data_IF_700822793708
#
_entry.id   IF_700822793708
#
_cell.length_a   1.000
_cell.length_b   1.000
_cell.length_c   1.000
_cell.angle_alpha   90.00
_cell.angle_beta   90.00
_cell.angle_gamma   90.00
#
_symmetry.space_group_name_H-M   'P 1'
#
loop_
_entity.id
_entity.type
_entity.pdbx_description
1 polymer ?
#
# COMPACT_ATOMS: atom_id res chain seq x y z
N UNK A 1 54.61 47.79 -7.96
CA UNK A 1 53.62 47.08 -7.93
C UNK A 1 52.28 46.91 -8.55
N UNK A 2 52.01 46.31 -8.98
CA UNK A 2 50.89 46.01 -9.41
C UNK A 2 49.45 46.19 -9.18
N UNK A 3 48.85 46.95 -9.21
CA UNK A 3 47.34 46.75 -8.74
C UNK A 3 46.90 45.71 -8.86
N UNK A 4 46.55 44.73 -8.39
CA UNK A 4 45.49 43.78 -9.19
C UNK A 4 44.31 45.10 -9.01
N UNK A 5 43.69 44.99 -10.27
CA UNK A 5 42.00 45.58 -10.92
C UNK A 5 40.86 44.68 -10.65
N UNK A 6 40.27 43.71 -9.83
CA UNK A 6 39.88 42.98 -9.54
C UNK A 6 38.10 43.83 -9.93
N UNK A 7 37.60 43.59 -11.23
CA UNK A 7 36.50 44.82 -11.44
C UNK A 7 35.14 44.67 -10.79
N UNK A 8 35.11 43.76 -10.11
CA UNK A 8 33.81 43.59 -9.63
C UNK A 8 33.61 44.13 -8.15
N UNK A 9 35.05 44.82 -8.06
CA UNK A 9 35.24 45.02 -6.21
C UNK A 9 34.96 46.88 -6.21
N UNK A 10 35.18 47.37 -7.66
CA UNK A 10 35.24 48.78 -7.91
C UNK A 10 33.53 49.54 -7.37
N UNK A 11 32.35 49.45 -7.62
CA UNK A 11 31.44 50.03 -7.67
C UNK A 11 31.09 49.45 -5.91
N UNK A 12 30.79 48.55 -5.30
CA UNK A 12 31.15 48.45 -3.86
C UNK A 12 32.14 48.92 -2.56
N UNK A 13 33.04 48.82 -3.31
CA UNK A 13 34.18 49.98 -2.31
C UNK A 13 33.88 51.27 -2.46
N UNK A 14 33.66 52.20 -3.65
CA UNK A 14 33.23 53.24 -3.82
C UNK A 14 31.76 53.56 -3.10
N UNK A 15 30.93 53.04 -2.86
CA UNK A 15 29.94 52.56 -1.70
C UNK A 15 30.02 52.67 -0.18
N UNK A 16 31.03 51.64 -0.33
CA UNK A 16 31.00 51.26 1.24
C UNK A 16 32.28 52.51 2.14
N UNK A 17 33.16 52.64 0.82
CA UNK A 17 34.33 53.70 1.57
C UNK A 17 34.20 54.63 2.65
N UNK A 18 32.92 55.70 1.67
CA UNK A 18 32.68 56.64 2.41
C UNK A 18 31.89 56.71 3.83
N UNK A 19 30.92 55.40 3.54
CA UNK A 19 30.67 55.44 5.18
C UNK A 19 31.36 54.72 6.44
N UNK A 20 32.25 54.01 5.74
CA UNK A 20 33.55 53.75 6.72
C UNK A 20 34.43 55.08 7.39
N UNK A 21 34.41 55.39 6.36
CA UNK A 21 35.45 57.11 7.09
C UNK A 21 34.35 57.95 7.76
N UNK A 22 33.27 57.82 7.47
CA UNK A 22 32.67 58.44 8.23
C UNK A 22 32.04 58.44 9.96
N UNK A 23 32.75 56.64 10.04
CA UNK A 23 32.17 56.06 11.11
C UNK A 23 33.60 57.08 12.12
N UNK A 24 34.26 57.56 11.83
CA UNK A 24 35.42 58.41 12.89
C UNK A 24 36.40 57.10 13.55
N UNK A 25 36.38 55.82 13.31
CA UNK A 25 37.21 54.83 13.66
C UNK A 25 38.69 54.96 12.96
N UNK A 26 38.51 55.05 12.02
CA UNK A 26 40.33 55.38 11.31
C UNK A 26 40.88 56.72 11.43
N UNK A 27 41.56 57.22 11.94
CA UNK A 27 42.38 58.25 11.92
C UNK A 27 43.27 58.43 10.19
N UNK A 28 43.06 59.59 9.88
CA UNK A 28 43.32 60.09 8.65
C UNK A 28 44.55 60.17 7.58
N UNK A 29 45.71 59.76 8.22
CA UNK A 29 47.40 60.19 8.00
C UNK A 29 47.93 59.12 8.31
N UNK A 30 47.98 57.62 7.69
CA UNK A 30 48.67 56.62 7.24
C UNK A 30 48.49 55.98 5.81
N UNK A 31 49.66 55.65 5.46
CA UNK A 31 49.26 54.50 3.77
C UNK A 31 48.82 52.95 4.65
N UNK A 32 49.25 52.46 5.57
CA UNK A 32 48.61 51.88 6.76
C UNK A 32 46.96 51.99 6.69
N UNK A 33 46.55 53.14 6.78
CA UNK A 33 45.11 52.99 7.59
C UNK A 33 44.35 53.26 6.03
N UNK A 34 44.72 53.75 5.28
CA UNK A 34 44.05 53.82 3.98
C UNK A 34 43.95 52.49 2.82
N UNK A 35 44.70 51.28 3.44
CA UNK A 35 45.02 50.25 3.18
C UNK A 35 44.17 49.36 3.70
N UNK A 36 44.33 49.59 4.94
CA UNK A 36 42.84 48.57 6.23
C UNK A 36 41.96 48.83 5.61
N UNK A 37 41.10 50.18 5.35
CA UNK A 37 40.14 50.57 5.10
C UNK A 37 39.55 50.14 4.08
N UNK A 38 40.33 50.39 2.73
CA UNK A 38 40.19 49.88 1.57
C UNK A 38 40.07 48.22 1.80
N UNK A 39 40.97 47.38 2.18
CA UNK A 39 40.82 45.88 2.05
C UNK A 39 39.41 45.64 2.90
N UNK A 40 39.16 46.24 4.15
CA UNK A 40 37.54 45.74 5.03
C UNK A 40 36.23 46.43 4.32
N UNK A 41 36.81 47.59 3.27
CA UNK A 41 35.65 48.05 2.25
C UNK A 41 35.21 46.64 0.99
N UNK A 42 35.98 46.18 0.75
CA UNK A 42 36.29 45.29 -0.10
C UNK A 42 35.72 43.81 0.30
N UNK A 43 36.03 43.79 1.40
CA UNK A 43 35.51 42.66 2.35
C UNK A 43 34.06 42.42 2.47
N UNK A 44 33.87 43.60 3.09
CA UNK A 44 32.16 43.75 2.99
C UNK A 44 31.40 43.59 1.99
N UNK A 45 31.93 44.70 0.83
CA UNK A 45 31.59 44.41 -0.30
C UNK A 45 30.82 43.46 -1.21
N UNK A 46 32.40 42.83 -0.92
CA UNK A 46 32.29 41.10 -1.40
C UNK A 46 31.27 40.05 -0.36
N UNK A 47 31.22 40.49 0.56
CA UNK A 47 29.93 39.57 1.72
C UNK A 47 29.04 40.39 1.45
N UNK A 48 28.30 41.32 0.91
CA UNK A 48 27.26 41.89 0.72
C UNK A 48 26.73 41.42 -0.88
N UNK A 49 27.74 41.68 -1.55
CA UNK A 49 27.40 40.87 -3.10
C UNK A 49 27.23 39.71 -3.11
N UNK A 50 27.73 38.81 -2.40
CA UNK A 50 27.36 37.62 -2.41
C UNK A 50 26.16 36.81 -1.79
N UNK A 51 26.25 37.74 -0.63
CA UNK A 51 24.90 37.77 0.13
C UNK A 51 23.42 37.94 -0.32
N UNK A 52 23.31 38.88 -1.57
CA UNK A 52 22.51 39.06 -2.02
C UNK A 52 22.43 38.75 -3.69
N UNK A 53 23.69 38.07 -3.95
CA UNK A 53 23.50 37.06 -5.09
C UNK A 53 23.16 35.24 -4.59
N UNK A 54 23.05 35.36 -3.46
CA UNK A 54 22.48 34.07 -3.06
C UNK A 54 21.30 34.55 -2.58
N UNK A 55 20.76 35.18 -1.73
CA UNK A 55 19.71 35.55 -1.54
C UNK A 55 18.71 35.71 -2.82
N UNK A 56 18.92 36.75 -3.94
CA UNK A 56 18.51 37.25 -5.11
C UNK A 56 18.39 36.15 -6.20
N UNK A 57 19.72 35.56 -6.41
CA UNK A 57 19.62 34.42 -7.43
C UNK A 57 19.41 33.51 -7.09
N UNK A 58 19.24 32.59 -5.84
CA UNK A 58 19.25 31.10 -5.59
C UNK A 58 17.99 31.20 -4.55
N UNK A 59 17.48 32.09 -3.44
CA UNK A 59 17.26 31.26 -2.53
C UNK A 59 14.92 31.65 -2.89
N UNK A 60 15.16 33.21 -3.21
CA UNK A 60 13.83 33.51 -3.67
C UNK A 60 13.07 32.80 -4.92
N UNK A 61 14.54 32.53 -6.06
CA UNK A 61 13.55 32.03 -7.07
C UNK A 61 13.35 30.62 -6.64
N UNK A 62 14.00 29.57 -6.02
CA UNK A 62 13.60 28.48 -4.81
C UNK A 62 12.48 28.75 -4.74
N UNK A 63 12.57 29.39 -3.72
CA UNK A 63 11.16 29.39 -2.84
C UNK A 63 9.87 29.99 -3.19
N UNK A 64 10.11 30.37 -4.87
CA UNK A 64 9.20 31.17 -5.25
C UNK A 64 7.97 29.30 -6.74
N UNK A 65 9.45 29.02 -6.76
CA UNK A 65 9.62 27.51 -7.30
C UNK A 65 8.56 27.00 -6.80
N UNK A 66 8.66 26.87 -5.54
CA UNK A 66 8.27 25.71 -4.85
C UNK A 66 6.52 25.92 -4.21
N UNK A 67 6.80 27.31 -4.01
CA UNK A 67 5.21 28.15 -3.52
C UNK A 67 4.33 27.59 -4.09
N UNK A 68 4.61 28.16 -5.87
CA UNK A 68 3.64 28.74 -6.94
C UNK A 68 4.04 28.31 -8.32
N UNK A 69 4.14 26.61 -7.89
CA UNK A 69 4.80 25.45 -8.84
C UNK A 69 4.39 25.68 -10.34
N UNK A 70 2.94 26.47 -10.49
CA UNK A 70 2.18 26.15 -11.83
C UNK A 70 2.64 27.70 -12.27
N UNK A 71 2.73 28.83 -11.87
CA UNK A 71 3.07 29.83 -12.44
C UNK A 71 4.53 30.09 -12.82
N UNK A 72 5.23 29.80 -11.88
CA UNK A 72 6.88 29.23 -11.77
C UNK A 72 7.18 28.69 -13.17
N UNK A 73 6.30 27.47 -13.59
CA UNK A 73 6.98 26.71 -14.24
C UNK A 73 5.98 27.37 -15.79
N UNK A 74 4.91 27.86 -15.79
CA UNK A 74 4.32 28.63 -17.41
C UNK A 74 5.67 29.39 -17.24
N UNK A 75 6.01 30.57 -16.55
CA UNK A 75 7.12 31.35 -16.93
C UNK A 75 8.07 31.14 -16.92
N UNK A 76 8.56 30.38 -16.85
CA UNK A 76 10.31 29.44 -16.91
C UNK A 76 10.08 28.79 -18.33
N UNK A 77 8.64 28.28 -18.90
CA UNK A 77 9.03 27.43 -20.20
C UNK A 77 9.13 28.46 -21.37
N UNK A 78 8.66 29.18 -21.34
CA UNK A 78 8.84 29.90 -22.91
C UNK A 78 10.49 30.38 -22.88
N UNK A 79 11.11 31.21 -21.84
CA UNK A 79 12.76 30.74 -22.15
C UNK A 79 13.61 29.85 -22.45
N UNK A 80 13.36 29.16 -21.17
CA UNK A 80 13.65 27.22 -21.45
C UNK A 80 13.43 26.79 -22.63
N UNK A 81 12.17 26.56 -23.37
CA UNK A 81 12.41 26.47 -24.91
C UNK A 81 13.53 27.18 -25.38
N UNK A 82 13.65 28.44 -25.92
CA UNK A 82 14.55 29.07 -26.48
C UNK A 82 15.58 28.76 -26.06
N UNK A 83 16.14 28.31 -24.81
CA UNK A 83 17.33 27.99 -24.55
C UNK A 83 17.73 26.70 -25.05
N UNK A 84 17.04 25.89 -24.69
CA UNK A 84 16.92 24.32 -25.18
C UNK A 84 17.17 24.27 -27.02
N UNK A 85 16.41 25.32 -27.35
CA UNK A 85 16.53 25.23 -28.79
C UNK A 85 18.03 25.24 -29.60
N UNK A 86 18.43 26.27 -28.57
CA UNK A 86 19.82 27.35 -28.94
C UNK A 86 20.70 26.13 -28.85
N UNK A 87 20.75 25.25 -27.71
CA UNK A 87 21.97 24.84 -27.03
C UNK A 87 21.39 23.17 -27.89
N UNK A 88 20.63 22.79 -28.34
CA UNK A 88 20.18 21.52 -29.05
C UNK A 88 21.27 20.79 -29.79
N UNK A 89 21.84 21.40 -30.50
CA UNK A 89 23.49 20.64 -31.21
C UNK A 89 24.29 20.33 -29.92
N UNK A 90 24.78 21.86 -29.28
CA UNK A 90 25.66 21.39 -28.30
C UNK A 90 25.37 20.15 -27.32
N UNK A 91 23.81 20.33 -26.84
CA UNK A 91 23.40 18.82 -26.51
C UNK A 91 23.40 17.93 -26.90
N UNK A 92 23.22 17.83 -28.02
CA UNK A 92 23.49 16.43 -28.79
C UNK A 92 24.81 15.69 -28.97
N UNK A 93 25.82 16.59 -29.00
CA UNK A 93 26.90 16.43 -29.32
C UNK A 93 27.85 16.11 -28.09
N UNK A 94 26.96 16.45 -26.80
CA UNK A 94 27.81 15.94 -25.46
C UNK A 94 26.93 14.77 -25.35
N UNK A 95 25.57 13.99 -25.05
CA UNK A 95 24.98 13.59 -24.84
C UNK A 95 25.44 12.50 -26.16
N UNK A 96 25.91 12.45 -27.28
CA UNK A 96 26.46 11.61 -27.85
C UNK A 96 27.74 10.94 -27.52
N UNK A 97 28.75 11.90 -27.34
CA UNK A 97 29.82 11.29 -26.52
C UNK A 97 29.96 10.81 -25.49
N UNK A 98 29.31 11.54 -24.23
CA UNK A 98 28.91 10.83 -23.43
C UNK A 98 28.54 9.26 -23.54
N UNK A 99 27.68 8.98 -24.44
CA UNK A 99 27.18 7.41 -24.45
C UNK A 99 28.03 6.84 -25.09
N UNK A 100 28.90 6.96 -26.44
CA UNK A 100 29.88 6.36 -26.83
C UNK A 100 31.17 6.23 -25.45
N UNK A 101 31.13 7.15 -24.72
CA UNK A 101 32.51 6.39 -23.46
C UNK A 101 31.60 5.49 -22.67
N UNK A 102 30.50 5.76 -22.54
CA UNK A 102 29.62 4.72 -21.45
C UNK A 102 29.28 3.29 -22.15
N UNK A 103 29.16 3.20 -24.11
CA UNK A 103 29.67 1.88 -24.27
C UNK A 103 31.09 1.56 -24.43
N UNK A 104 31.84 2.29 -24.06
CA UNK A 104 33.40 1.82 -24.45
C UNK A 104 33.47 1.70 -23.13
N UNK A 105 32.97 1.74 -21.73
CA UNK A 105 32.93 1.41 -20.14
C UNK A 105 32.29 0.23 -19.92
N UNK A 106 31.64 -0.56 -21.08
CA UNK A 106 30.68 -1.62 -21.01
C UNK A 106 29.47 -1.31 -20.48
N UNK A 107 29.15 0.00 -19.80
CA UNK A 107 27.92 0.62 -19.13
C UNK A 107 26.53 1.22 -20.24
N UNK A 108 27.42 0.44 -21.52
CA UNK A 108 25.99 1.28 -22.52
C UNK A 108 25.16 0.29 -22.90
N UNK A 109 24.06 0.13 -22.09
CA UNK A 109 22.78 -0.40 -22.89
C UNK A 109 21.56 -0.32 -21.73
N UNK A 110 21.38 0.35 -21.14
CA UNK A 110 20.27 0.59 -19.98
C UNK A 110 19.40 1.80 -20.93
N UNK A 111 18.21 1.95 -21.60
CA UNK A 111 17.24 2.36 -21.71
C UNK A 111 16.65 2.31 -20.16
N UNK A 112 17.17 2.70 -19.38
CA UNK A 112 16.54 3.17 -18.10
C UNK A 112 14.19 3.44 -18.67
N UNK A 113 13.80 2.76 -19.18
CA UNK A 113 12.72 1.78 -18.43
C UNK A 113 12.81 2.08 -17.20
N UNK A 114 12.18 3.54 -16.80
CA UNK A 114 11.56 4.01 -15.21
C UNK A 114 10.38 2.62 -14.94
N UNK A 115 10.40 1.29 -15.01
CA UNK A 115 10.05 0.02 -14.70
C UNK A 115 10.09 0.76 -13.32
N UNK A 116 8.90 1.33 -12.61
CA UNK A 116 8.86 1.54 -11.21
C UNK A 116 8.37 -0.20 -10.69
N UNK A 117 9.22 -0.65 -9.99
CA UNK A 117 8.83 -2.13 -9.29
C UNK A 117 7.42 -1.46 -9.13
N UNK A 118 6.55 -2.83 -8.12
CA UNK A 118 5.69 -2.85 -7.45
C UNK A 118 5.70 -2.41 -6.22
N UNK A 119 6.79 -2.20 -5.42
CA UNK A 119 7.18 -1.53 -4.51
C UNK A 119 7.49 -0.45 -4.40
N UNK A 120 8.03 0.37 -5.68
CA UNK A 120 7.89 1.52 -5.84
C UNK A 120 6.59 2.21 -6.24
N UNK A 121 5.96 1.80 -6.62
CA UNK A 121 4.66 2.01 -6.95
C UNK A 121 3.76 2.36 -5.56
N UNK A 122 3.82 1.04 -4.52
CA UNK A 122 3.37 1.17 -2.81
C UNK A 122 4.00 2.27 -2.72
N UNK A 123 5.59 2.35 -2.63
CA UNK A 123 5.77 3.89 -1.56
C UNK A 123 5.01 5.00 -2.59
N UNK A 124 5.45 4.96 -3.65
CA UNK A 124 4.60 6.49 -4.16
C UNK A 124 3.01 6.42 -4.09
N UNK A 125 2.21 5.62 -3.43
CA UNK A 125 0.76 6.00 -3.13
C UNK A 125 0.69 6.28 -1.82
N UNK A 126 1.55 5.52 -1.00
CA UNK A 126 2.05 6.06 0.63
C UNK A 126 1.72 7.39 0.91
N UNK A 127 2.91 8.09 -0.27
CA UNK A 127 3.42 9.64 -0.58
C UNK A 127 2.43 10.25 -0.66
N UNK A 128 1.29 9.61 -1.29
CA UNK A 128 0.06 10.53 -2.21
C UNK A 128 -0.82 10.30 -1.08
N UNK A 129 -1.13 9.43 -0.19
CA UNK A 129 -2.14 9.23 1.15
C UNK A 129 -1.32 10.01 2.22
N UNK A 130 -0.09 10.33 2.85
CA UNK A 130 0.33 11.10 3.48
C UNK A 130 -0.12 13.07 3.13
N UNK A 131 0.14 12.62 1.73
CA UNK A 131 0.23 14.33 1.86
C UNK A 131 -1.73 14.59 1.60
N UNK A 132 -2.44 13.63 1.86
CA UNK A 132 -3.56 14.10 1.69
C UNK A 132 -4.10 13.66 0.41
N UNK A 133 -3.81 14.00 -0.70
CA UNK A 133 -4.18 13.42 -1.69
C UNK A 133 -4.65 12.50 -2.46
N UNK A 134 -5.01 11.40 -1.38
CA UNK A 134 -5.61 9.95 -1.42
C UNK A 134 -6.13 9.28 0.02
N UNK A 135 -7.22 9.13 -0.04
CA UNK A 135 -7.65 8.22 1.51
C UNK A 135 -6.68 7.33 1.48
N UNK A 136 -7.48 6.66 2.87
CA UNK A 136 -6.72 5.55 3.72
C UNK A 136 -7.21 4.83 2.87
N UNK A 137 -8.19 4.98 2.87
CA UNK A 137 -9.90 3.41 2.28
C UNK A 137 -8.86 3.13 0.83
N UNK A 138 -8.51 4.05 0.16
CA UNK A 138 -8.35 3.44 -1.39
C UNK A 138 -7.22 2.93 -1.28
N UNK A 139 -6.27 3.88 -0.81
CA UNK A 139 -4.82 2.98 -0.43
C UNK A 139 -5.11 1.38 -0.01
N UNK A 140 -5.48 1.20 1.09
CA UNK A 140 -6.03 -0.10 1.43
C UNK A 140 -6.51 -1.12 0.19
N UNK A 141 -6.94 -0.44 -0.64
CA UNK A 141 -8.32 -1.23 -1.76
C UNK A 141 -6.88 -1.43 -3.15
N UNK A 142 -6.00 -0.11 -2.97
CA UNK A 142 -4.62 -0.76 -4.07
C UNK A 142 -3.69 -1.78 -3.22
N UNK A 143 -3.77 -1.95 -2.22
CA UNK A 143 -2.77 -2.83 -1.55
C UNK A 143 -3.42 -4.13 -1.70
N UNK A 144 -4.79 -4.10 -1.47
CA UNK A 144 -5.75 -5.60 -1.51
C UNK A 144 -5.27 -6.01 -3.01
N UNK A 145 -5.09 -5.27 -4.12
CA UNK A 145 -5.04 -5.65 -5.46
C UNK A 145 -3.60 -6.20 -6.04
N UNK A 146 -2.56 -5.21 -5.11
CA UNK A 146 -1.62 -6.00 -5.26
C UNK A 146 -1.08 -7.18 -4.45
N UNK A 147 -2.07 -7.42 -3.71
CA UNK A 147 -1.44 -8.57 -2.83
C UNK A 147 -2.18 -9.91 -3.35
N UNK A 148 -3.31 -9.50 -4.47
CA UNK A 148 -4.35 -10.47 -4.80
C UNK A 148 -2.94 -11.56 -5.88
N UNK A 149 -1.90 -10.94 -6.32
CA UNK A 149 -0.47 -11.44 -7.08
C UNK A 149 0.01 -12.99 -6.50
N UNK A 150 0.00 -12.02 -4.84
CA UNK A 150 0.62 -13.51 -4.38
C UNK A 150 -0.48 -14.37 -3.55
N UNK A 151 -1.66 -14.34 -3.72
CA UNK A 151 -2.72 -15.05 -3.00
C UNK A 151 -2.91 -16.20 -3.60
N UNK A 152 -2.91 -17.21 -2.99
CA UNK A 152 -3.38 -18.66 -3.85
C UNK A 152 -4.80 -19.11 -3.71
N UNK A 153 -5.59 -19.88 -4.27
CA UNK A 153 -7.10 -20.42 -3.64
C UNK A 153 -7.21 -20.46 -2.61
N UNK A 154 -6.33 -21.43 -1.98
CA UNK A 154 -6.77 -21.93 -0.60
C UNK A 154 -6.92 -20.57 -0.02
N UNK A 155 -6.58 -19.34 0.01
CA UNK A 155 -6.40 -17.82 0.84
C UNK A 155 -8.27 -17.71 1.02
N UNK A 156 -8.57 -18.00 0.06
CA UNK A 156 -10.07 -17.39 -0.29
C UNK A 156 -10.83 -18.91 -0.55
N UNK A 157 -10.50 -19.88 -0.73
CA UNK A 157 -11.58 -21.05 -0.96
C UNK A 157 -12.49 -20.75 0.34
N UNK A 158 -13.87 -21.43 0.28
CA UNK A 158 -14.22 -21.97 1.20
C UNK A 158 -14.24 -23.59 1.18
N UNK A 159 -13.82 -23.95 2.03
CA UNK A 159 -13.13 -25.64 2.73
C UNK A 159 -14.44 -26.29 2.39
N UNK A 160 -14.68 -27.64 1.47
CA UNK A 160 -15.35 -28.61 2.04
C UNK A 160 -16.34 -28.87 2.98
N UNK A 161 -15.58 -28.77 3.59
CA UNK A 161 -17.10 -28.85 5.30
C UNK A 161 -17.83 -27.92 5.47
N UNK A 162 -17.53 -26.73 4.89
CA UNK A 162 -18.36 -25.19 5.05
C UNK A 162 -19.12 -25.33 3.59
N UNK A 163 -18.62 -26.20 2.77
CA UNK A 163 -20.09 -25.74 1.73
C UNK A 163 -20.90 -26.86 1.69
N UNK A 164 -22.17 -26.03 0.95
CA UNK A 164 -23.46 -26.66 0.95
C UNK A 164 -23.82 -27.19 -0.52
N UNK A 165 -24.37 -28.63 -0.72
CA UNK A 165 -24.30 -29.75 -1.51
C UNK A 165 -25.77 -29.71 -2.19
N UNK A 166 -26.34 -29.55 -2.74
CA UNK A 166 -27.34 -30.21 -3.99
C UNK A 166 -27.04 -31.76 -4.34
N UNK A 167 -27.59 -33.14 -3.79
CA UNK A 167 -27.72 -33.93 -4.49
C UNK A 167 -28.47 -34.53 -4.98
N UNK A 168 -28.26 -35.35 -6.21
CA UNK A 168 -29.43 -35.92 -7.04
C UNK A 168 -30.08 -37.18 -6.39
N UNK A 169 -29.43 -37.66 -5.16
CA UNK A 169 -30.11 -38.76 -4.45
C UNK A 169 -31.07 -37.98 -3.35
N UNK A 170 -31.61 -36.74 -3.09
CA UNK A 170 -32.26 -35.69 -2.48
C UNK A 170 -33.43 -35.72 -3.48
N UNK A 171 -34.61 -35.83 -2.84
CA UNK A 171 -36.05 -35.36 -3.97
C UNK A 171 -36.33 -33.42 -4.31
N UNK A 172 -37.06 -33.21 -4.94
CA UNK A 172 -37.01 -31.68 -5.23
C UNK A 172 -37.06 -30.96 -4.17
N UNK A 173 -37.66 -31.13 -3.77
CA UNK A 173 -38.07 -30.72 -1.77
C UNK A 173 -36.81 -30.11 -0.91
N UNK A 174 -36.51 -31.67 -0.87
CA UNK A 174 -35.48 -31.37 0.34
C UNK A 174 -33.77 -30.40 -0.29
N UNK A 175 -33.86 -30.45 -1.83
CA UNK A 175 -33.11 -29.99 -2.69
C UNK A 175 -33.27 -28.68 -2.17
N UNK A 176 -34.84 -28.44 -2.35
CA UNK A 176 -35.13 -26.66 -2.29
C UNK A 176 -35.21 -26.18 -0.68
N UNK A 177 -35.27 -26.72 0.39
CA UNK A 177 -35.41 -26.66 1.81
C UNK A 177 -33.69 -26.17 1.64
N UNK A 178 -32.85 -27.37 1.09
CA UNK A 178 -31.34 -26.61 1.07
C UNK A 178 -31.24 -24.80 1.01
N UNK A 179 -32.03 -24.98 -0.14
CA UNK A 179 -31.87 -23.26 -1.13
C UNK A 179 -32.39 -22.42 -0.31
N UNK A 180 -33.87 -22.87 0.42
CA UNK A 180 -34.50 -21.65 1.41
C UNK A 180 -33.98 -21.52 2.54
N UNK A 181 -32.61 -22.47 3.31
CA UNK A 181 -32.15 -22.47 4.37
C UNK A 181 -30.92 -21.07 4.32
N UNK A 182 -30.30 -21.78 3.36
CA UNK A 182 -28.75 -21.23 2.93
C UNK A 182 -28.91 -20.21 2.27
N UNK A 183 -29.76 -19.96 1.33
CA UNK A 183 -30.08 -18.52 0.50
C UNK A 183 -28.62 -18.37 -0.46
N UNK A 184 -27.54 -19.50 -0.74
CA UNK A 184 -26.93 -19.28 -1.82
C UNK A 184 -27.61 -19.04 -3.28
N UNK A 185 -26.39 -18.30 -4.14
CA UNK A 185 -26.79 -18.53 -5.61
C UNK A 185 -27.02 -19.00 -6.04
N UNK A 186 -25.76 -20.26 -6.03
CA UNK A 186 -24.94 -21.54 -6.67
C UNK A 186 -24.75 -22.82 -5.76
N UNK A 187 -24.91 -23.66 -5.95
CA UNK A 187 -24.67 -24.88 -5.41
C UNK A 187 -24.17 -26.19 -5.79
N UNK A 188 -22.79 -26.16 -5.70
CA UNK A 188 -22.47 -27.47 -6.46
C UNK A 188 -23.20 -29.07 -6.68
N UNK A 189 -23.54 -29.51 -7.71
CA UNK A 189 -24.19 -31.03 -7.24
C UNK A 189 -23.72 -32.24 -7.50
N UNK A 190 -23.88 -33.23 -6.36
CA UNK A 190 -23.36 -34.27 -5.97
C UNK A 190 -23.82 -35.34 -6.47
N UNK A 191 -23.59 -36.42 -7.36
CA UNK A 191 -24.46 -37.35 -8.20
C UNK A 191 -24.00 -38.72 -7.44
N UNK A 192 -24.66 -39.60 -7.56
CA UNK A 192 -24.68 -40.97 -6.89
C UNK A 192 -23.70 -41.80 -7.16
N UNK A 193 -22.59 -41.90 -5.63
CA UNK A 193 -21.67 -42.40 -6.02
C UNK A 193 -20.06 -41.26 -6.30
N UNK A 194 -20.31 -40.57 -6.42
CA UNK A 194 -19.42 -39.43 -6.50
C UNK A 194 -18.90 -38.28 -5.62
N UNK A 195 -17.70 -39.00 -5.17
CA UNK A 195 -17.52 -37.62 -3.93
C UNK A 195 -16.92 -36.17 -4.17
N UNK A 196 -16.88 -35.88 -5.68
CA UNK A 196 -16.22 -34.40 -6.15
C UNK A 196 -17.62 -34.15 -6.80
N UNK A 197 -18.11 -32.98 -6.96
CA UNK A 197 -19.17 -32.03 -7.27
C UNK A 197 -19.18 -32.30 -8.95
N UNK A 198 -20.24 -32.96 -9.73
CA UNK A 198 -20.31 -33.20 -11.19
C UNK A 198 -20.44 -31.96 -11.85
N UNK A 199 -20.75 -30.74 -11.18
CA UNK A 199 -20.88 -29.49 -11.64
C UNK A 199 -21.68 -28.25 -10.78
N UNK A 200 -22.33 -27.14 -11.10
CA UNK A 200 -23.22 -26.33 -10.18
C UNK A 200 -24.38 -26.18 -10.75
N UNK A 201 -25.63 -25.83 -9.80
CA UNK A 201 -26.94 -25.75 -10.16
C UNK A 201 -26.96 -23.88 -9.62
N UNK A 202 -27.91 -23.35 -10.52
CA UNK A 202 -28.29 -21.81 -9.80
C UNK A 202 -29.36 -21.91 -9.53
N UNK A 203 -29.51 -21.27 -8.10
CA UNK A 203 -31.17 -21.26 -7.84
C UNK A 203 -31.94 -20.61 -8.42
N UNK A 204 -31.73 -20.00 -9.11
CA UNK A 204 -32.60 -19.27 -9.80
C UNK A 204 -33.21 -20.05 -10.91
N UNK A 205 -32.16 -21.01 -11.80
CA UNK A 205 -32.55 -22.13 -13.00
C UNK A 205 -33.91 -23.21 -11.93
N UNK A 206 -33.68 -23.45 -10.79
CA UNK A 206 -33.96 -24.24 -9.89
C UNK A 206 -35.48 -23.92 -9.71
N UNK A 207 -35.50 -22.88 -8.84
CA UNK A 207 -36.91 -21.80 -8.66
C UNK A 207 -37.79 -21.64 -9.93
N UNK A 208 -37.21 -21.44 -10.82
CA UNK A 208 -37.89 -21.36 -12.90
C UNK A 208 -37.91 -22.83 -13.49
N UNK A 209 -37.45 -23.96 -12.78
CA UNK A 209 -37.43 -25.10 -13.82
C UNK A 209 -39.17 -25.64 -12.98
N UNK A 210 -39.84 -25.36 -11.83
CA UNK A 210 -40.84 -25.90 -11.37
C UNK A 210 -40.60 -27.16 -10.95
N UNK A 211 -41.82 -28.05 -10.29
CA UNK A 211 -41.90 -29.40 -10.48
C UNK A 211 -41.79 -30.58 -11.18
N UNK A 212 -41.51 -29.23 -12.32
CA UNK A 212 -40.89 -30.66 -13.63
C UNK A 212 -39.70 -31.62 -13.63
N UNK A 213 -40.16 -32.40 -13.13
CA UNK A 213 -39.17 -33.44 -12.42
C UNK A 213 -38.02 -33.39 -11.54
N UNK A 214 -37.83 -34.32 -10.99
CA UNK A 214 -36.81 -34.33 -9.61
C UNK A 214 -35.15 -34.22 -10.26
N UNK A 215 -35.49 -34.24 -11.44
CA UNK A 215 -33.74 -34.50 -11.83
C UNK A 215 -32.80 -32.73 -11.78
N UNK A 216 -32.22 -33.03 -10.95
CA UNK A 216 -31.12 -31.46 -11.25
C UNK A 216 -30.24 -31.16 -12.52
N UNK A 217 -30.25 -32.61 -12.67
CA UNK A 217 -28.57 -32.95 -14.05
C UNK A 217 -29.18 -31.59 -15.28
N UNK A 218 -30.35 -31.63 -15.82
CA UNK A 218 -30.45 -30.72 -17.06
C UNK A 218 -30.20 -29.13 -16.72
N UNK A 219 -30.30 -29.13 -15.77
CA UNK A 219 -30.07 -27.31 -15.03
C UNK A 219 -28.41 -27.43 -14.39
N UNK A 220 -27.33 -28.54 -14.86
CA UNK A 220 -25.92 -28.38 -14.61
C UNK A 220 -25.48 -27.55 -15.33
N UNK A 221 -24.71 -26.19 -15.03
CA UNK A 221 -23.59 -25.45 -15.54
C UNK A 221 -22.43 -25.42 -14.87
N UNK A 222 -21.28 -25.80 -16.05
CA UNK A 222 -20.21 -26.30 -15.88
C UNK A 222 -19.21 -25.45 -14.77
N UNK A 223 -18.29 -25.96 -13.99
CA UNK A 223 -17.55 -25.71 -13.33
C UNK A 223 -16.47 -25.46 -13.18
N UNK A 224 -15.24 -25.19 -13.12
CA UNK A 224 -13.88 -24.60 -13.54
C UNK A 224 -13.10 -26.07 -12.43
N UNK A 225 -12.10 -26.31 -12.76
CA UNK A 225 -11.48 -27.08 -11.44
C UNK A 225 -10.01 -26.90 -11.54
N UNK A 226 -9.45 -26.00 -10.39
CA UNK A 226 -8.78 -25.86 -9.69
C UNK A 226 -7.74 -26.13 -8.86
N UNK A 227 -6.72 -26.27 -8.41
CA UNK A 227 -5.38 -26.44 -7.54
C UNK A 227 -6.15 -25.84 -6.32
N UNK A 228 -5.23 -26.19 -5.09
CA UNK A 228 -5.32 -24.75 -4.17
C UNK A 228 -3.97 -23.88 -3.87
N UNK A 229 -3.16 -24.50 -4.86
CA UNK A 229 -1.96 -23.61 -4.58
C UNK A 229 -1.84 -22.73 -6.30
N UNK A 230 -3.07 -22.97 -6.90
CA UNK A 230 -2.86 -21.78 -7.66
C UNK A 230 -2.87 -20.46 -7.39
N UNK A 231 -2.62 -19.49 -8.36
CA UNK A 231 -2.54 -17.70 -7.88
C UNK A 231 -3.64 -17.72 -8.28
N UNK A 232 -4.47 -16.85 -7.42
CA UNK A 232 -5.69 -16.62 -7.50
C UNK A 232 -6.35 -15.74 -8.63
N UNK A 233 -5.35 -14.63 -8.74
CA UNK A 233 -5.37 -13.87 -10.02
C UNK A 233 -5.47 -14.88 -10.98
N UNK A 234 -5.32 -15.51 -11.17
CA UNK A 234 -4.69 -16.52 -12.47
C UNK A 234 -5.90 -17.00 -12.54
N UNK A 235 -6.51 -17.34 -11.79
CA UNK A 235 -7.75 -17.88 -11.32
C UNK A 235 -8.88 -17.17 -11.96
N UNK A 236 -8.96 -16.32 -10.95
CA UNK A 236 -10.19 -14.85 -11.55
C UNK A 236 -9.79 -14.64 -13.25
N UNK A 237 -8.68 -14.75 -14.13
CA UNK A 237 -8.68 -14.39 -15.29
C UNK A 237 -9.35 -15.38 -16.34
N UNK A 238 -9.56 -16.76 -15.96
CA UNK A 238 -9.69 -17.91 -16.34
C UNK A 238 -11.27 -17.75 -16.33
N UNK A 239 -11.66 -17.50 -14.91
CA UNK A 239 -13.11 -17.50 -14.84
C UNK A 239 -13.61 -16.45 -15.33
N UNK A 240 -13.22 -15.24 -15.49
CA UNK A 240 -13.73 -14.16 -16.79
C UNK A 240 -13.88 -14.45 -18.26
N UNK A 241 -12.75 -15.36 -18.67
CA UNK A 241 -12.48 -15.71 -19.68
C UNK A 241 -13.00 -16.89 -20.63
N UNK A 242 -13.55 -17.91 -19.84
CA UNK A 242 -14.80 -18.52 -19.68
C UNK A 242 -16.44 -18.53 -19.10
N UNK A 243 -16.39 -17.48 -18.63
CA UNK A 243 -17.43 -16.78 -18.28
C UNK A 243 -18.11 -18.02 -16.75
N UNK A 244 -17.75 -18.46 -16.20
CA UNK A 244 -17.75 -19.63 -15.34
C UNK A 244 -17.31 -18.79 -13.82
N UNK A 245 -18.89 -18.97 -12.68
CA UNK A 245 -18.35 -18.02 -11.37
C UNK A 245 -18.03 -18.71 -10.52
N UNK A 246 -17.79 -20.31 -10.50
CA UNK A 246 -17.69 -20.81 -9.40
C UNK A 246 -16.49 -22.10 -9.77
N UNK A 247 -16.13 -22.88 -8.84
CA UNK A 247 -14.65 -23.67 -9.09
C UNK A 247 -14.60 -24.48 -7.90
N UNK A 248 -14.54 -25.96 -8.51
CA UNK A 248 -13.65 -26.86 -7.52
C UNK A 248 -12.60 -26.71 -7.42
N UNK A 249 -12.22 -26.78 -6.19
CA UNK A 249 -10.68 -27.11 -5.45
C UNK A 249 -10.34 -28.28 -5.52
N UNK A 250 -9.23 -28.71 -5.73
CA UNK A 250 -8.70 -30.10 -5.39
C UNK A 250 -7.36 -29.88 -4.99
N UNK A 251 -7.02 -30.72 -4.01
CA UNK A 251 -5.83 -31.13 -3.53
C UNK A 251 -4.86 -31.77 -5.10
N UNK A 252 -3.42 -31.75 -4.42
CA UNK A 252 -2.51 -32.46 -5.60
C UNK A 252 -2.81 -33.72 -5.67
N UNK A 253 -3.59 -34.13 -4.57
CA UNK A 253 -3.98 -35.78 -4.97
C UNK A 253 -5.53 -35.80 -5.93
N UNK A 254 -6.15 -34.93 -6.43
CA UNK A 254 -7.20 -34.51 -6.87
C UNK A 254 -8.30 -34.56 -6.29
N UNK A 255 -8.25 -34.87 -4.85
CA UNK A 255 -9.17 -35.02 -3.90
C UNK A 255 -9.69 -33.37 -3.89
N UNK A 256 -11.28 -33.70 -3.87
CA UNK A 256 -12.08 -32.12 -3.66
C UNK A 256 -12.16 -31.88 -2.06
N UNK A 257 -11.32 -30.60 -1.78
CA UNK A 257 -11.26 -29.76 -0.76
C UNK A 257 -11.63 -28.60 -0.58
N UNK A 258 -11.99 -28.21 -1.50
CA UNK A 258 -12.85 -26.48 -1.51
C UNK A 258 -13.84 -26.19 -2.04
N UNK A 259 -14.59 -24.97 -2.34
CA UNK A 259 -15.03 -24.37 -3.82
C UNK A 259 -14.49 -23.29 -3.27
N UNK A 260 -14.79 -22.19 -4.56
CA UNK A 260 -14.49 -20.88 -4.97
C UNK A 260 -15.41 -20.27 -5.96
N UNK A 261 -15.46 -19.33 -5.49
CA UNK A 261 -16.94 -18.46 -6.12
C UNK A 261 -15.91 -16.71 -6.72
N UNK A 262 -16.90 -16.47 -7.81
CA UNK A 262 -16.16 -15.16 -8.31
C UNK A 262 -16.09 -14.65 -7.29
N UNK A 263 -17.40 -14.28 -6.45
CA UNK A 263 -17.19 -13.25 -4.89
C UNK A 263 -16.78 -13.50 -4.17
N UNK A 264 -16.22 -14.56 -3.83
CA UNK A 264 -14.83 -14.64 -2.79
C UNK A 264 -13.86 -14.16 -3.49
N UNK A 265 -13.24 -14.28 -4.71
CA UNK A 265 -12.21 -13.88 -4.88
C UNK A 265 -12.34 -11.87 -5.02
N UNK A 266 -13.50 -11.41 -5.25
CA UNK A 266 -13.75 -9.94 -5.34
C UNK A 266 -13.67 -9.60 -3.97
N UNK A 267 -13.93 -10.27 -3.13
CA UNK A 267 -14.13 -10.19 -1.42
C UNK A 267 -12.83 -9.95 -0.76
N UNK A 268 -11.88 -10.89 -1.41
CA UNK A 268 -9.98 -10.39 -1.50
C UNK A 268 -9.61 -8.62 -1.50
N UNK A 269 -10.48 -8.45 -2.66
CA UNK A 269 -9.64 -6.84 -3.26
C UNK A 269 -10.75 -5.91 -2.25
N UNK A 270 -11.93 -6.13 -2.11
CA UNK A 270 -13.20 -5.27 -1.68
C UNK A 270 -13.24 -5.31 -0.31
N UNK A 271 -12.70 -6.31 0.08
CA UNK A 271 -12.92 -6.62 1.65
C UNK A 271 -14.56 -7.17 1.83
N UNK A 272 -14.98 -7.93 2.85
CA UNK A 272 -16.27 -8.28 3.22
C UNK A 272 -17.02 -7.56 2.24
N UNK A 273 -17.67 -8.57 1.59
CA UNK A 273 -19.04 -8.11 0.97
C UNK A 273 -20.50 -8.94 1.69
N UNK A 274 -21.30 -7.80 2.07
CA UNK A 274 -22.37 -8.56 3.15
C UNK A 274 -23.56 -8.92 1.91
N UNK A 275 -23.87 -9.92 2.15
CA UNK A 275 -25.17 -9.83 1.64
C UNK A 275 -26.16 -9.83 2.40
N UNK A 276 -27.36 -8.81 1.86
CA UNK A 276 -28.62 -8.48 2.17
C UNK A 276 -29.06 -9.18 3.21
N UNK A 277 -28.71 -10.60 2.72
CA UNK A 277 -29.85 -11.84 3.69
C UNK A 277 -28.90 -12.01 5.05
N UNK A 278 -28.06 -11.64 5.56
CA UNK A 278 -26.81 -12.03 6.48
C UNK A 278 -27.35 -11.15 7.51
N UNK A 279 -28.33 -11.89 8.52
CA UNK A 279 -28.37 -11.10 10.06
C UNK A 279 -27.40 -10.94 10.85
N UNK A 280 -26.22 -10.98 10.34
CA UNK A 280 -25.12 -10.92 10.63
C UNK A 280 -25.25 -9.36 12.02
N UNK A 281 -24.59 -9.15 13.03
CA UNK A 281 -24.90 -8.16 13.80
C UNK A 281 -23.34 -7.06 13.31
N UNK A 282 -23.28 -5.82 13.42
CA UNK A 282 -22.11 -5.29 12.69
C UNK A 282 -21.00 -5.74 13.81
N UNK A 283 -19.68 -5.84 13.63
CA UNK A 283 -18.86 -5.73 14.50
C UNK A 283 -18.44 -4.39 14.93
N UNK A 284 -18.67 -4.57 16.81
CA UNK A 284 -18.02 -2.68 16.94
C UNK A 284 -16.95 -2.85 17.47
N UNK A 285 -16.63 -1.44 17.42
CA UNK A 285 -14.84 -1.60 17.62
C UNK A 285 -15.24 -2.57 19.39
N UNK A 286 -15.61 -2.02 20.20
CA UNK A 286 -16.06 -2.27 21.52
C UNK A 286 -15.67 -3.90 21.36
N UNK A 287 -16.37 -5.10 20.48
CA UNK A 287 -15.90 -5.99 20.68
C UNK A 287 -15.08 -6.84 20.22
N UNK A 288 -14.03 -5.62 19.47
CA UNK A 288 -12.44 -6.04 18.93
C UNK A 288 -11.53 -5.35 19.96
N UNK A 289 -11.84 -4.36 20.69
CA UNK A 289 -10.64 -3.58 21.79
C UNK A 289 -11.30 -4.74 23.41
N UNK A 290 -10.59 -5.44 23.56
CA UNK A 290 -10.80 -6.17 25.16
C UNK A 290 -9.49 -5.32 26.02
N UNK A 291 -9.81 -5.53 26.71
CA UNK A 291 -8.95 -4.95 28.00
C UNK A 291 -7.31 -5.26 27.95
N UNK A 292 -7.24 -6.76 27.58
CA UNK A 292 -5.72 -6.98 27.39
C UNK A 292 -5.22 -6.76 26.32
N UNK A 293 -5.98 -5.76 25.25
CA UNK A 293 -5.56 -5.03 23.98
C UNK A 293 -5.14 -3.72 23.77
N UNK A 294 -5.34 -2.86 25.06
CA UNK A 294 -5.31 -1.90 25.49
C UNK A 294 -3.80 -1.66 25.92
N UNK A 295 -3.06 -1.13 25.55
CA UNK A 295 -1.49 -0.76 25.95
C UNK A 295 -1.10 0.67 26.49
N UNK A 296 -1.56 1.26 27.67
CA UNK A 296 -0.78 2.28 27.78
C UNK A 296 0.58 2.74 28.09
N UNK A 297 1.23 3.51 28.15
CA UNK A 297 2.59 3.43 28.37
C UNK A 297 3.92 2.53 27.71
N UNK A 298 3.61 2.87 26.72
CA UNK A 298 4.89 1.93 25.54
C UNK A 298 5.80 2.82 25.25
N UNK A 299 7.10 2.55 25.41
CA UNK A 299 8.11 3.27 24.95
C UNK A 299 8.90 2.25 24.12
N UNK A 300 9.15 2.40 22.90
CA UNK A 300 9.54 2.14 21.63
C UNK A 300 10.53 2.68 20.94
N UNK A 301 11.31 2.24 20.29
CA UNK A 301 12.40 2.99 19.28
C UNK A 301 11.33 2.69 17.83
N UNK A 302 10.58 1.75 17.49
CA UNK A 302 10.47 1.66 16.60
C UNK A 302 8.64 1.12 16.24
N UNK A 303 7.47 1.19 15.54
CA UNK A 303 6.41 0.28 15.54
C UNK A 303 6.57 -1.05 16.25
N UNK A 304 7.63 -1.81 15.43
CA UNK A 304 7.50 -3.45 15.36
C UNK A 304 7.78 -3.66 16.83
N UNK A 305 8.98 -3.12 17.59
CA UNK A 305 9.11 -2.90 18.80
C UNK A 305 8.12 -2.73 19.76
N UNK A 306 7.19 -1.92 19.28
CA UNK A 306 5.56 -1.41 20.23
C UNK A 306 4.98 -2.82 20.50
N UNK A 307 4.61 -2.96 18.90
CA UNK A 307 3.67 -3.94 18.84
C UNK A 307 4.56 -5.33 19.89
N UNK A 308 5.90 -5.71 19.85
CA UNK A 308 6.97 -6.76 20.55
C UNK A 308 6.17 -6.74 22.28
N UNK A 309 6.45 -5.24 22.64
CA UNK A 309 6.38 -5.20 23.51
C UNK A 309 4.83 -5.65 24.19
N UNK A 310 3.84 -5.03 23.22
CA UNK A 310 1.96 -4.78 23.49
C UNK A 310 1.64 -6.63 23.70
N UNK A 311 2.76 -7.49 22.69
CA UNK A 311 2.25 -8.82 22.63
C UNK A 311 2.73 -9.25 23.86
N UNK A 312 3.74 -8.76 24.20
CA UNK A 312 4.29 -9.71 25.66
C UNK A 312 3.91 -9.53 26.60
N UNK A 313 2.53 -8.41 26.74
CA UNK A 313 1.62 -8.09 28.17
C UNK A 313 0.62 -8.74 27.97
N UNK A 314 0.42 -9.52 26.76
CA UNK A 314 -0.96 -10.37 26.85
C UNK A 314 -0.84 -11.20 26.81
N UNK A 315 -2.04 -12.09 27.33
CA UNK A 315 -1.53 -13.31 28.09
C UNK A 315 -1.99 -14.54 26.40
N UNK A 316 -0.93 -15.42 26.60
CA UNK A 316 -0.85 -16.57 25.68
C UNK A 316 -1.76 -16.71 25.11
N UNK A 317 -2.91 -17.29 25.71
CA UNK A 317 -4.27 -17.84 25.32
C UNK A 317 -5.04 -16.98 25.62
N UNK A 318 -5.23 -15.24 25.01
CA UNK A 318 -5.61 -14.07 24.68
C UNK A 318 -5.33 -14.33 22.94
N UNK A 319 -3.87 -15.15 22.73
CA UNK A 319 -3.95 -15.07 21.33
C UNK A 319 -4.28 -15.93 20.20
N UNK A 320 -5.15 -16.12 19.23
CA UNK A 320 -5.64 -17.22 18.58
C UNK A 320 -4.19 -18.15 17.74
N UNK A 321 -3.41 -16.71 17.77
CA UNK A 321 -2.11 -17.01 16.55
C UNK A 321 -0.74 -16.50 17.14
N UNK A 322 0.80 -17.53 17.25
CA UNK A 322 1.40 -17.51 18.16
C UNK A 322 2.20 -15.62 17.78
N UNK A 323 2.26 -15.05 18.71
CA UNK A 323 2.88 -14.03 19.22
C UNK A 323 4.08 -13.53 17.98
N UNK A 324 5.07 -14.47 17.51
CA UNK A 324 6.11 -14.57 17.16
C UNK A 324 5.46 -14.69 15.39
N UNK A 325 4.92 -14.84 15.44
CA UNK A 325 3.87 -15.35 13.74
C UNK A 325 3.42 -13.46 13.15
N UNK A 326 2.89 -13.39 14.17
CA UNK A 326 2.37 -11.71 14.54
C UNK A 326 3.13 -10.86 14.04
N UNK A 327 4.22 -11.12 15.25
CA UNK A 327 5.55 -10.24 14.53
C UNK A 327 6.09 -9.77 13.78
N UNK A 328 6.13 -11.17 13.27
CA UNK A 328 7.33 -11.59 11.71
C UNK A 328 6.25 -10.98 10.94
N UNK A 329 4.61 -10.93 10.68
CA UNK A 329 3.56 -10.39 9.42
C UNK A 329 4.46 -8.76 9.82
N UNK A 330 3.73 -8.45 10.69
CA UNK A 330 3.97 -6.79 11.19
C UNK A 330 5.16 -6.06 10.83
N UNK A 331 6.26 -6.98 10.56
CA UNK A 331 7.38 -6.42 10.84
C UNK A 331 7.89 -6.40 8.69
N UNK A 332 7.43 -7.58 8.08
CA UNK A 332 7.61 -8.10 6.45
C UNK A 332 6.55 -6.59 6.00
N UNK A 333 5.18 -6.32 7.04
CA UNK A 333 4.82 -5.29 6.56
C UNK A 333 5.41 -4.16 6.45
N UNK A 334 5.53 -3.79 7.77
CA UNK A 334 6.21 -2.58 8.10
C UNK A 334 7.66 -2.12 7.03
N UNK A 335 8.12 -3.28 6.89
CA UNK A 335 9.36 -3.52 6.21
C UNK A 335 9.21 -2.35 4.40
N UNK A 336 7.96 -3.33 4.19
CA UNK A 336 7.40 -2.73 2.35
C UNK A 336 7.30 -1.37 2.67
N UNK A 337 6.69 -0.97 3.77
CA UNK A 337 5.22 0.71 4.10
C UNK A 337 5.43 0.85 5.36
N UNK A 338 6.09 1.71 5.81
CA UNK A 338 5.97 2.57 7.31
C UNK A 338 4.47 3.08 7.43
N UNK A 339 3.44 2.28 8.60
CA UNK A 339 1.91 2.69 8.40
C UNK A 339 1.58 4.15 8.99
N UNK A 340 2.99 5.21 8.92
CA UNK A 340 2.30 6.71 9.65
C UNK A 340 1.29 7.36 8.52
N UNK A 341 0.15 7.47 9.41
CA UNK A 341 -1.29 8.21 8.87
C UNK A 341 -1.27 9.95 8.91
N UNK A 342 0.24 10.28 9.68
CA UNK A 342 0.05 11.73 9.92
C UNK A 342 -0.54 11.97 11.21
N UNK A 343 -0.51 13.47 11.81
CA UNK A 343 -1.20 13.55 13.33
C UNK A 343 -1.33 12.66 14.50
N UNK A 344 0.04 12.33 14.56
CA UNK A 344 0.63 11.56 15.63
C UNK A 344 -0.15 10.29 15.63
N UNK A 345 -0.81 9.68 14.57
CA UNK A 345 -1.47 8.16 14.65
C UNK A 345 -0.67 6.99 13.74
N UNK A 346 -0.04 5.69 13.93
CA UNK A 346 0.10 4.93 13.42
C UNK A 346 -0.33 3.60 12.91
N UNK A 347 -0.52 2.94 11.98
CA UNK A 347 -1.75 2.03 11.98
C UNK A 347 -1.11 0.62 11.64
N UNK A 348 0.14 0.25 12.25
CA UNK A 348 0.64 -1.63 11.99
C UNK A 348 -0.39 -2.37 11.50
N UNK A 349 -0.37 -3.23 10.53
CA UNK A 349 -1.61 -3.92 10.27
C UNK A 349 -0.71 -5.33 9.64
N UNK A 350 -1.06 -6.47 9.96
CA UNK A 350 -1.11 -7.29 9.01
C UNK A 350 -1.94 -8.83 8.85
N UNK A 351 -2.36 -9.54 7.59
CA UNK A 351 -3.05 -10.54 7.31
C UNK A 351 -2.15 -11.80 8.36
N UNK A 352 -2.86 -12.38 8.40
CA UNK A 352 -2.79 -13.61 9.24
C UNK A 352 -3.48 -15.05 9.08
N UNK A 353 -2.83 -15.97 8.35
CA UNK A 353 -3.39 -17.12 8.02
C UNK A 353 -3.73 -17.95 9.83
N UNK A 354 -4.51 -18.75 10.05
CA UNK A 354 -5.36 -19.77 11.02
C UNK A 354 -6.30 -18.22 12.26
N UNK A 355 -5.99 -16.91 11.83
CA UNK A 355 -6.80 -15.75 12.60
C UNK A 355 -8.52 -16.20 11.92
N UNK A 356 -9.27 -16.05 12.78
CA UNK A 356 -10.62 -16.28 12.77
C UNK A 356 -11.45 -15.15 12.57
N UNK A 357 -10.68 -13.72 13.81
CA UNK A 357 -11.48 -12.90 14.13
C UNK A 357 -10.61 -11.52 13.70
N UNK A 358 -10.74 -10.52 12.97
CA UNK A 358 -9.81 -9.39 13.47
C UNK A 358 -9.46 -9.17 14.77
N UNK A 359 -8.06 -8.72 15.28
CA UNK A 359 -8.00 -8.48 16.44
C UNK A 359 -6.96 -6.61 16.24
N UNK A 360 -7.38 -6.13 17.42
CA UNK A 360 -7.36 -4.42 16.78
C UNK A 360 -6.80 -4.36 18.43
N UNK A 361 -5.30 -4.01 18.54
CA UNK A 361 -4.61 -3.32 19.81
C UNK A 361 -4.33 -2.08 19.75
N UNK A 362 -4.58 -1.13 20.85
CA UNK A 362 -4.49 -0.20 21.07
C UNK A 362 -3.15 0.47 21.82
N UNK A 363 -1.84 1.21 21.35
CA UNK A 363 -0.49 0.86 22.16
C UNK A 363 -0.82 2.83 22.04
N UNK A 364 -0.96 3.03 23.17
CA UNK A 364 -0.19 4.52 23.85
C UNK A 364 1.07 4.91 24.08
N UNK A 365 2.16 5.65 23.63
CA UNK A 365 3.21 6.38 23.94
C UNK A 365 3.61 7.50 24.07
N UNK A 366 3.86 8.26 25.77
CA UNK A 366 3.96 9.50 25.62
C UNK A 366 5.17 9.91 25.32
N UNK A 367 6.30 9.39 25.08
CA UNK A 367 7.01 10.09 23.73
C UNK A 367 6.91 10.06 22.54
N UNK A 368 5.81 9.30 22.11
CA UNK A 368 5.92 8.87 21.12
C UNK A 368 6.63 7.98 19.61
N UNK A 369 6.25 7.23 19.35
CA UNK A 369 7.62 6.11 18.77
C UNK A 369 7.81 6.89 17.12
N UNK A 370 8.59 6.71 16.91
CA UNK A 370 9.73 7.59 15.91
C UNK A 370 9.43 6.04 14.53
N UNK A 371 8.82 7.22 13.40
CA UNK A 371 8.73 6.38 11.85
C UNK A 371 10.00 7.18 10.95
N UNK A 372 10.63 6.14 10.27
CA UNK A 372 11.56 6.22 9.26
C UNK A 372 10.82 7.19 8.21
N UNK A 373 11.92 8.25 8.09
CA UNK A 373 11.24 9.54 6.58
C UNK A 373 10.55 10.37 7.11
N UNK A 374 10.24 10.59 8.22
CA UNK A 374 9.57 11.85 9.27
C UNK A 374 9.86 12.11 10.06
N UNK A 375 9.71 13.25 10.76
CA UNK A 375 10.21 14.08 12.00
C UNK A 375 9.40 13.55 13.18
N UNK A 376 8.17 13.60 12.90
CA UNK A 376 6.58 13.29 13.32
C UNK A 376 7.08 11.98 14.32
N UNK A 377 6.45 11.85 15.48
CA UNK A 377 6.06 10.51 16.20
C UNK A 377 4.68 10.23 16.54
N UNK A 378 4.53 9.30 16.35
CA UNK A 378 2.73 8.45 16.60
C UNK A 378 3.07 8.88 17.76
N UNK A 379 1.90 8.93 18.12
CA UNK A 379 1.42 8.79 20.22
C UNK A 379 0.80 7.87 20.28
N UNK A 380 -0.14 7.22 19.54
CA UNK A 380 -1.20 6.31 18.88
C UNK A 380 -0.42 5.45 18.25
N UNK A 381 -1.17 3.92 18.25
CA UNK A 381 -0.99 3.09 17.13
C UNK A 381 -2.24 2.12 17.25
N UNK A 382 -2.82 1.70 16.32
CA UNK A 382 -3.90 0.77 16.12
C UNK A 382 -3.09 -0.21 15.16
N UNK A 383 -2.89 -1.38 15.68
CA UNK A 383 -2.43 -2.27 15.37
C UNK A 383 -3.50 -3.54 14.74
N UNK A 384 -3.81 -3.54 13.59
CA UNK A 384 -4.88 -3.88 13.05
C UNK A 384 -4.47 -5.44 12.55
N UNK A 385 -5.07 -6.68 13.42
CA UNK A 385 -4.69 -7.96 12.86
C UNK A 385 -6.24 -8.81 11.75
N UNK A 386 -5.72 -8.83 10.93
CA UNK A 386 -6.87 -9.89 10.07
C UNK A 386 -6.79 -11.11 9.50
N UNK A 387 -7.60 -12.05 9.22
CA UNK A 387 -7.84 -12.82 8.90
C UNK A 387 -6.91 -13.26 7.36
N UNK A 388 -6.21 -14.00 7.03
CA UNK A 388 -5.95 -14.27 5.75
C UNK A 388 -6.64 -15.24 5.11
N UNK A 389 -7.84 -15.26 4.48
CA UNK A 389 -9.04 -15.49 3.90
C UNK A 389 -10.07 -15.71 5.01
N UNK A 390 -11.10 -15.15 4.82
CA UNK A 390 -12.11 -15.25 5.84
C UNK A 390 -12.89 -17.07 6.38
N UNK A 391 -13.07 -17.37 7.19
CA UNK A 391 -13.37 -18.62 7.47
C UNK A 391 -14.73 -17.60 7.87
N UNK A 392 -15.97 -17.34 6.92
CA UNK A 392 -17.02 -17.47 7.37
C UNK A 392 -17.71 -18.17 8.48
N UNK A 393 -17.98 -16.95 9.44
CA UNK A 393 -18.57 -17.73 11.04
C UNK A 393 -19.73 -19.07 10.02
N UNK A 394 -19.77 -20.06 10.93
CA UNK A 394 -20.28 -21.53 10.41
C UNK A 394 -21.46 -21.15 11.46
N UNK A 395 -22.76 -20.89 10.64
CA UNK A 395 -24.32 -20.44 11.03
C UNK A 395 -24.42 -22.21 11.55
N UNK A 396 -24.45 -22.44 13.14
CA UNK A 396 -24.62 -24.04 13.92
C UNK A 396 -25.46 -24.76 12.87
N UNK A 397 -24.97 -26.23 13.21
CA UNK A 397 -25.51 -27.52 12.94
C UNK A 397 -26.05 -27.56 11.89
N UNK A 398 -25.36 -28.92 11.05
CA UNK A 398 -26.45 -30.24 10.64
C UNK A 398 -26.15 -30.20 9.36
N UNK A 399 -25.68 -31.45 8.71
CA UNK A 399 -25.88 -31.67 7.30
C UNK A 399 -24.67 -31.30 6.71
N UNK A 400 -23.27 -31.94 6.76
CA UNK A 400 -22.24 -31.56 6.36
C UNK A 400 -22.25 -32.29 4.85
N UNK A 401 -21.62 -32.16 3.56
CA UNK A 401 -21.49 -33.14 2.30
C UNK A 401 -20.82 -34.18 3.18
N UNK A 402 -21.47 -35.15 4.06
CA UNK A 402 -21.11 -35.94 4.55
C UNK A 402 -21.64 -37.27 4.26
N UNK A 403 -21.45 -38.09 2.89
CA UNK A 403 -22.35 -39.78 2.74
C UNK A 403 -21.82 -40.15 4.00
N UNK A 404 -22.74 -40.75 4.27
CA UNK A 404 -23.04 -41.51 5.19
C UNK A 404 -22.11 -42.49 4.99
N UNK A 405 -20.91 -43.47 5.08
CA UNK A 405 -20.00 -44.43 4.95
C UNK A 405 -20.59 -45.80 4.94
#
# INVERSE_FOLDING_TARGET
MHRLDLPVAEPSVKLIEPVLMSTGLFPEESDVTFLTTHAIATGLGLLLASYLHTLIGELIPKSMAIRRTDRSSLLTAAPLRVIRTLFVIPLWVLNGSANVLLRLMGLGGSKHHENHSEDELRILLNQSQSTGMMTFRRLLFLENVFDLGELVVRDAMRPRSQVRCMTTQNSWEENLQIARRYRFSRYPLLDDGNTNPIGSVHLKDVLFAGEHGNDLKPLLRPLLTVTETALLESVLAEMQKKRIHAAIVKDAKGVWTGYLTLEDVIEEIVGTIRDEFEDEEPIHLTDALLEDRVHLHIEAESSIEAVRIALSRMKSESLPVPADQIIRAVEERERLIETYLGRNLGMPHARLPGLQKAIVLVIRSEIGIPYRGTIERAHLLFVLLTPMGQPRASTTSGHHCDTAG
#
